data_IF_029684366820
#
_entry.id   IF_029684366820
#
_cell.length_a   1.000
_cell.length_b   1.000
_cell.length_c   1.000
_cell.angle_alpha   90.00
_cell.angle_beta   90.00
_cell.angle_gamma   90.00
#
_symmetry.space_group_name_H-M   'P 1'
#
loop_
_entity.id
_entity.type
_entity.pdbx_description
1 polymer ?
#
# COMPACT_ATOMS: atom_id res chain seq x y z
N UNK A 1 15.04 16.52 4.55
CA UNK A 1 13.88 16.55 3.68
C UNK A 1 12.81 16.70 4.44
N UNK A 2 11.75 17.57 4.04
CA UNK A 2 10.20 17.54 4.69
C UNK A 2 9.94 15.84 4.93
N UNK A 3 9.41 15.93 6.26
CA UNK A 3 8.72 15.16 7.19
C UNK A 3 7.85 14.11 6.02
N UNK A 4 7.46 13.06 6.39
CA UNK A 4 6.38 11.92 5.65
C UNK A 4 5.03 12.52 5.77
N UNK A 5 4.80 13.78 6.34
CA UNK A 5 3.30 13.94 6.82
C UNK A 5 2.49 14.10 5.39
N UNK A 6 3.07 14.39 4.28
CA UNK A 6 1.74 13.75 3.17
C UNK A 6 1.07 12.63 2.52
N UNK A 7 2.29 11.73 2.86
CA UNK A 7 2.01 10.18 2.16
C UNK A 7 1.05 9.80 2.06
N UNK A 8 0.10 9.91 1.46
CA UNK A 8 -1.04 8.39 1.70
C UNK A 8 -0.74 7.30 2.08
N UNK A 9 -1.54 6.69 3.39
CA UNK A 9 -1.36 5.90 3.99
C UNK A 9 -2.38 4.48 3.33
N UNK A 10 -2.95 4.60 2.78
CA UNK A 10 -4.45 3.73 2.01
C UNK A 10 -3.42 3.61 0.64
N UNK A 11 -4.17 2.68 0.24
CA UNK A 11 -4.52 2.13 -1.31
C UNK A 11 -5.80 2.28 -1.47
N UNK A 12 -5.92 2.70 -2.24
CA UNK A 12 -7.47 3.16 -3.42
C UNK A 12 -7.25 2.66 -4.06
N UNK A 13 -8.73 2.77 -4.42
CA UNK A 13 -9.61 1.89 -6.08
C UNK A 13 -10.80 2.84 -6.11
N UNK A 14 -11.05 2.82 -7.48
CA UNK A 14 -12.27 3.62 -7.93
C UNK A 14 -13.35 2.60 -9.03
N UNK A 15 -13.90 2.82 -9.16
CA UNK A 15 -14.92 2.23 -9.98
C UNK A 15 -15.27 3.02 -11.70
N UNK A 16 -15.25 2.23 -12.40
CA UNK A 16 -16.13 2.53 -13.83
C UNK A 16 -16.82 1.78 -14.77
N UNK A 17 -17.96 2.30 -15.01
CA UNK A 17 -18.57 1.20 -16.69
C UNK A 17 -17.95 1.23 -17.56
N UNK A 18 -16.97 2.16 -17.91
CA UNK A 18 -16.60 1.85 -19.47
C UNK A 18 -14.74 2.34 -18.99
N UNK A 19 -13.59 1.77 -19.59
CA UNK A 19 -12.20 1.54 -19.43
C UNK A 19 -12.05 2.67 -19.13
N UNK A 20 -12.66 3.68 -19.95
CA UNK A 20 -12.19 5.72 -19.82
C UNK A 20 -12.78 6.48 -18.74
N UNK A 21 -13.71 6.04 -18.37
CA UNK A 21 -14.50 6.36 -17.33
C UNK A 21 -16.00 6.86 -17.59
N UNK A 22 -16.63 7.63 -16.95
CA UNK A 22 -16.73 8.18 -15.88
C UNK A 22 -15.88 7.45 -14.55
N UNK A 23 -14.48 7.60 -13.82
CA UNK A 23 -14.33 6.96 -12.60
C UNK A 23 -14.93 7.52 -11.74
N UNK A 24 -15.22 6.49 -10.79
CA UNK A 24 -15.77 7.10 -9.33
C UNK A 24 -14.44 7.82 -8.81
N UNK A 25 -14.90 8.64 -7.30
CA UNK A 25 -14.15 8.63 -6.26
C UNK A 25 -13.25 7.82 -5.71
N UNK A 26 -12.20 8.17 -5.31
CA UNK A 26 -11.43 6.89 -5.01
C UNK A 26 -11.91 6.55 -3.57
N UNK A 27 -11.78 5.36 -3.52
CA UNK A 27 -12.29 4.46 -2.10
C UNK A 27 -10.83 3.71 -1.24
N UNK A 28 -10.77 3.58 -0.25
CA UNK A 28 -10.29 2.83 0.58
C UNK A 28 -10.27 1.48 0.48
N UNK A 29 -9.22 0.56 -0.35
CA UNK A 29 -8.85 -0.58 -0.74
C UNK A 29 -8.10 -0.92 0.85
N UNK A 30 -7.07 -0.91 1.24
CA UNK A 30 -6.27 -1.59 2.88
C UNK A 30 -5.29 -0.28 2.78
N UNK A 31 -5.54 -0.14 4.44
CA UNK A 31 -4.31 0.64 5.40
C UNK A 31 -3.33 0.09 5.53
N UNK A 32 -1.98 0.50 5.16
CA UNK A 32 -0.48 0.18 5.32
C UNK A 32 -0.39 0.33 6.95
N UNK A 33 -0.20 -1.13 7.18
CA UNK A 33 0.34 -1.06 8.69
C UNK A 33 1.29 -0.48 8.63
N UNK A 34 2.36 -0.57 8.09
CA UNK A 34 3.66 0.20 8.54
C UNK A 34 3.85 1.67 8.37
N UNK A 35 2.69 2.24 8.07
CA UNK A 35 2.99 3.85 8.27
C UNK A 35 1.37 4.19 9.06
N UNK A 36 0.94 3.26 9.95
CA UNK A 36 0.21 3.52 11.43
C UNK A 36 1.00 3.72 12.81
N UNK A 37 0.88 4.64 13.27
CA UNK A 37 1.85 5.31 14.26
C UNK A 37 1.39 4.23 15.28
N UNK A 38 0.83 3.54 15.57
CA UNK A 38 -0.05 2.64 16.77
C UNK A 38 0.66 1.55 16.66
N UNK A 39 1.87 1.46 15.71
CA UNK A 39 2.33 0.30 14.85
C UNK A 39 3.68 0.11 16.43
N UNK A 40 4.39 -1.09 16.78
CA UNK A 40 5.86 -0.93 17.30
C UNK A 40 6.99 -0.87 16.82
N UNK A 41 6.44 -1.56 15.27
CA UNK A 41 8.00 -0.85 14.50
C UNK A 41 7.80 0.28 13.70
N UNK A 42 6.87 0.85 14.03
CA UNK A 42 6.33 2.79 13.37
C UNK A 42 7.69 3.65 13.44
N UNK A 43 8.00 3.93 12.17
CA UNK A 43 8.70 5.39 11.76
C UNK A 43 7.88 6.32 11.18
N UNK A 44 8.28 7.70 11.53
CA UNK A 44 7.74 8.69 10.74
C UNK A 44 8.27 8.61 9.35
N UNK A 45 9.20 8.06 8.92
CA UNK A 45 10.13 8.23 8.05
C UNK A 45 9.50 7.32 7.09
N UNK A 46 8.96 6.25 7.34
CA UNK A 46 8.42 5.15 6.38
C UNK A 46 7.92 5.79 5.73
N UNK A 47 7.36 5.10 4.16
CA UNK A 47 6.59 5.39 3.19
C UNK A 47 6.10 4.30 2.92
N UNK A 48 4.97 3.75 2.23
CA UNK A 48 4.10 2.42 1.10
C UNK A 48 3.57 2.64 0.22
N UNK A 49 4.47 2.21 -0.99
CA UNK A 49 3.84 2.90 -2.21
C UNK A 49 3.98 1.86 -3.59
N UNK A 50 3.42 2.14 -4.53
CA UNK A 50 3.57 1.10 -5.61
C UNK A 50 2.51 -0.29 -5.31
N UNK A 51 1.49 0.21 -4.73
CA UNK A 51 0.12 -1.04 -4.69
C UNK A 51 -0.32 -1.01 -6.22
N UNK A 52 -0.08 -2.40 -6.54
CA UNK A 52 0.04 -3.33 -7.74
C UNK A 52 -0.69 -4.28 -7.67
N UNK A 53 -2.14 -4.56 -8.34
CA UNK A 53 -2.71 -5.67 -8.29
C UNK A 53 -1.90 -7.24 -9.15
N UNK A 54 -2.28 -8.23 -9.14
CA UNK A 54 -2.14 -9.18 -9.62
C UNK A 54 -3.17 -10.29 -9.97
N UNK A 55 -4.05 -9.78 -11.15
CA UNK A 55 -5.39 -10.89 -11.57
C UNK A 55 -4.77 -12.20 -11.44
N UNK A 56 -3.68 -12.17 -11.74
CA UNK A 56 -2.81 -13.89 -12.22
C UNK A 56 -3.06 -14.26 -11.24
N UNK A 57 -2.84 -13.82 -9.87
CA UNK A 57 -2.81 -15.11 -9.02
C UNK A 57 -3.58 -14.80 -7.65
N UNK A 58 -5.23 -14.52 -8.49
CA UNK A 58 -6.47 -14.21 -7.72
C UNK A 58 -6.99 -15.34 -8.24
N UNK A 59 -7.78 -15.91 -6.61
CA UNK A 59 -8.81 -17.03 -6.72
C UNK A 59 -10.42 -16.14 -6.96
N UNK A 60 -11.58 -17.03 -7.23
CA UNK A 60 -12.82 -16.47 -7.65
C UNK A 60 -12.89 -15.75 -6.33
N UNK A 61 -13.51 -14.43 -6.33
CA UNK A 61 -13.72 -13.81 -5.28
C UNK A 61 -12.42 -13.24 -4.15
N UNK A 62 -11.58 -13.08 -4.75
CA UNK A 62 -10.16 -12.32 -4.41
C UNK A 62 -9.73 -11.00 -4.93
N UNK A 63 -9.37 -9.99 -4.32
CA UNK A 63 -8.14 -9.58 -4.85
C UNK A 63 -6.65 -9.17 -4.34
N UNK A 64 -6.03 -9.91 -5.16
CA UNK A 64 -4.60 -9.61 -4.51
C UNK A 64 -3.68 -8.83 -5.03
N UNK A 65 -3.35 -8.05 -4.13
CA UNK A 65 -2.23 -6.99 -4.87
C UNK A 65 -0.51 -6.92 -4.01
N UNK A 66 0.27 -6.28 -4.44
CA UNK A 66 1.47 -5.97 -3.35
C UNK A 66 1.71 -4.63 -3.73
N UNK A 67 2.45 -4.45 -2.40
CA UNK A 67 3.17 -3.05 -1.97
C UNK A 67 4.31 -2.94 -1.67
N UNK A 68 5.47 -2.01 -1.67
CA UNK A 68 6.55 -2.05 -1.24
C UNK A 68 6.33 -0.72 0.06
N UNK A 69 7.25 -1.29 1.23
CA UNK A 69 7.68 0.35 2.32
C UNK A 69 8.72 0.26 2.01
N UNK A 70 9.71 1.76 2.05
CA UNK A 70 10.54 2.10 2.15
C UNK A 70 10.87 3.78 2.96
N UNK A 71 11.82 3.73 3.24
CA UNK A 71 12.30 5.11 4.48
C UNK A 71 13.01 6.29 3.68
N UNK A 72 12.32 7.46 4.35
CA UNK A 72 13.46 8.24 4.04
C UNK A 72 14.85 8.42 4.86
N UNK A 73 14.99 7.36 5.61
CA UNK A 73 16.80 7.30 6.02
C UNK A 73 17.24 5.90 5.79
N UNK A 74 18.32 6.03 5.40
CA UNK A 74 19.13 4.97 5.08
C UNK A 74 19.22 4.20 6.16
N UNK A 75 20.03 4.26 7.44
CA UNK A 75 20.14 3.53 8.34
C UNK A 75 18.65 2.65 8.69
N UNK A 76 17.90 2.90 8.38
CA UNK A 76 16.35 2.43 8.53
C UNK A 76 16.31 1.45 7.48
N UNK A 77 16.63 1.29 6.42
CA UNK A 77 16.75 0.30 5.21
C UNK A 77 17.83 -0.53 5.87
N UNK A 78 18.98 -0.08 5.82
CA UNK A 78 20.01 -1.56 6.11
C UNK A 78 19.74 -2.06 7.39
N UNK A 79 18.97 -1.35 8.56
CA UNK A 79 18.83 -2.00 9.80
C UNK A 79 17.54 -2.87 9.70
N UNK A 80 16.50 -2.44 8.93
CA UNK A 80 14.73 -3.05 8.60
C UNK A 80 15.23 -4.25 7.59
N UNK A 81 14.83 -5.46 7.40
CA UNK A 81 14.90 -6.45 6.59
C UNK A 81 13.59 -6.61 6.20
N UNK A 82 12.45 -5.89 6.94
CA UNK A 82 11.27 -6.16 6.80
C UNK A 82 10.63 -5.12 5.88
N UNK A 83 11.54 -4.12 5.46
CA UNK A 83 11.15 -3.24 4.51
C UNK A 83 11.97 -3.21 3.03
N UNK A 84 11.23 -2.59 2.04
CA UNK A 84 12.35 -2.40 0.82
C UNK A 84 11.85 -4.18 0.17
N UNK A 85 10.86 -4.63 0.09
CA UNK A 85 10.86 -5.71 -0.54
C UNK A 85 9.05 -5.70 -0.52
N UNK A 86 8.56 -6.62 -1.55
CA UNK A 86 6.85 -6.57 -1.75
C UNK A 86 6.14 -6.80 -0.71
N UNK A 87 5.55 -6.72 -0.03
CA UNK A 87 3.80 -7.18 0.62
C UNK A 87 3.27 -7.59 -0.07
N UNK A 88 2.42 -8.99 -0.30
CA UNK A 88 1.48 -9.57 -0.53
C UNK A 88 0.15 -9.29 0.31
N UNK A 89 -0.81 -8.92 -0.01
CA UNK A 89 -1.98 -8.75 0.62
C UNK A 89 -2.74 -8.86 -0.04
N UNK A 90 -4.19 -10.67 0.15
CA UNK A 90 -5.25 -10.83 -0.60
C UNK A 90 -6.43 -10.51 0.12
N UNK A 91 -7.39 -9.76 -0.32
CA UNK A 91 -8.67 -9.39 0.43
C UNK A 91 -9.49 -10.52 -0.21
N UNK A 92 -10.32 -10.83 0.35
CA UNK A 92 -11.95 -11.31 -0.17
C UNK A 92 -12.85 -9.59 -0.46
N UNK A 93 -13.24 -10.44 -1.36
CA UNK A 93 -14.29 -9.55 -2.47
C UNK A 93 -15.71 -10.28 -2.70
N UNK A 94 -16.41 -10.21 -1.11
CA UNK A 94 -17.94 -10.40 -1.58
C UNK A 94 -18.79 -10.13 -2.18
#
# INVERSE_FOLDING_TARGET
MPAASFMERRALFSNALALVGPWSGPETLYRYPEMDPGQVDYSRNIFCYAAKEHPELESAGELMFTYVCNSFLEEELMNNTHIYRPVSVTLSML
#
